data_IF_399555600847
#
_entry.id   IF_399555600847
#
_cell.length_a   1.000
_cell.length_b   1.000
_cell.length_c   1.000
_cell.angle_alpha   90.00
_cell.angle_beta   90.00
_cell.angle_gamma   90.00
#
_symmetry.space_group_name_H-M   'P 1'
#
loop_
_entity.id
_entity.type
_entity.pdbx_description
1 polymer ?
#
# COMPACT_ATOMS: atom_id res chain seq x y z
N UNK A 1 -5.89 -20.96 11.85
CA UNK A 1 -7.17 -20.64 11.84
C UNK A 1 -7.67 -20.52 12.99
N UNK A 2 -8.36 -20.05 14.11
CA UNK A 2 -9.07 -19.94 15.33
C UNK A 2 -10.72 -19.76 15.09
N UNK A 3 -11.61 -20.56 15.42
CA UNK A 3 -12.70 -20.87 15.39
C UNK A 3 -13.50 -20.69 16.49
N UNK A 4 -14.04 -19.36 17.32
CA UNK A 4 -14.28 -18.90 18.42
C UNK A 4 -16.05 -19.49 18.45
N UNK A 5 -16.38 -20.16 19.48
CA UNK A 5 -17.89 -20.97 19.92
C UNK A 5 -18.60 -19.91 20.66
N UNK A 6 -20.02 -19.73 20.30
CA UNK A 6 -20.93 -18.88 20.90
C UNK A 6 -20.88 -19.48 22.37
N UNK A 7 -21.08 -18.63 23.36
CA UNK A 7 -20.74 -18.84 24.74
C UNK A 7 -21.54 -19.64 25.15
N UNK A 8 -21.24 -20.63 25.96
CA UNK A 8 -21.85 -22.15 26.48
C UNK A 8 -21.96 -23.07 25.98
N UNK A 9 -21.43 -23.16 24.90
CA UNK A 9 -21.05 -24.07 23.86
C UNK A 9 -19.90 -24.73 24.33
N UNK A 10 -19.77 -25.97 24.72
CA UNK A 10 -18.52 -26.47 25.24
C UNK A 10 -17.62 -27.81 23.87
N UNK A 11 -16.72 -28.37 24.83
CA UNK A 11 -15.67 -29.19 23.40
C UNK A 11 -15.87 -30.38 23.20
N UNK A 12 -17.09 -30.95 24.10
CA UNK A 12 -18.33 -32.04 23.80
C UNK A 12 -19.53 -32.06 22.99
N UNK A 13 -19.26 -30.86 22.84
CA UNK A 13 -21.02 -29.95 22.22
C UNK A 13 -20.60 -30.71 20.60
N UNK A 14 -21.85 -31.71 20.45
CA UNK A 14 -22.06 -31.96 19.16
C UNK A 14 -21.73 -30.71 17.79
N UNK A 15 -21.68 -29.19 17.99
CA UNK A 15 -21.63 -28.23 17.13
C UNK A 15 -19.89 -28.34 17.08
N UNK A 16 -18.92 -28.28 17.98
CA UNK A 16 -17.88 -28.34 18.50
C UNK A 16 -17.16 -29.21 17.41
N UNK A 17 -17.36 -30.31 17.70
CA UNK A 17 -17.06 -31.58 17.26
C UNK A 17 -17.33 -31.83 15.81
N UNK A 18 -18.46 -31.12 15.52
CA UNK A 18 -19.14 -31.21 14.06
C UNK A 18 -17.68 -30.39 13.21
N UNK A 19 -17.27 -29.06 13.21
CA UNK A 19 -16.06 -28.56 12.78
C UNK A 19 -14.87 -28.98 13.18
N UNK A 20 -14.44 -29.74 14.26
CA UNK A 20 -13.34 -30.56 14.38
C UNK A 20 -13.18 -31.40 13.32
N UNK A 21 -14.15 -32.40 13.02
CA UNK A 21 -14.35 -33.47 12.21
C UNK A 21 -14.54 -32.96 10.61
N UNK A 22 -14.89 -32.02 10.44
CA UNK A 22 -14.55 -31.29 8.58
C UNK A 22 -13.72 -30.36 8.86
N UNK A 23 -12.30 -30.33 9.74
CA UNK A 23 -11.46 -29.58 9.34
C UNK A 23 -10.34 -30.66 9.25
N UNK A 24 -10.45 -32.19 10.16
CA UNK A 24 -9.56 -33.39 9.81
C UNK A 24 -9.91 -33.91 8.56
N UNK A 25 -11.03 -33.89 8.44
CA UNK A 25 -11.85 -34.62 6.84
C UNK A 25 -10.74 -33.50 5.64
N UNK A 26 -10.30 -32.24 5.85
CA UNK A 26 -9.65 -32.03 5.08
C UNK A 26 -8.27 -31.77 5.14
N UNK A 27 -7.64 -32.65 6.04
CA UNK A 27 -6.41 -32.92 5.79
C UNK A 27 -5.34 -32.36 7.30
N UNK A 28 -6.41 -31.47 7.93
CA UNK A 28 -5.94 -30.19 8.66
C UNK A 28 -5.86 -31.17 10.10
N UNK A 29 -5.14 -30.56 11.29
CA UNK A 29 -4.75 -30.56 12.19
C UNK A 29 -5.89 -29.67 13.69
N UNK A 30 -6.11 -30.17 14.45
CA UNK A 30 -7.00 -29.28 15.55
C UNK A 30 -6.40 -29.36 16.52
N UNK A 31 -6.61 -28.55 17.85
CA UNK A 31 -6.84 -28.30 19.02
C UNK A 31 -8.15 -27.94 19.48
N UNK A 32 -8.47 -28.05 20.75
CA UNK A 32 -9.76 -27.70 21.69
C UNK A 32 -9.37 -26.95 22.67
N UNK A 33 -9.84 -25.79 22.94
CA UNK A 33 -9.11 -25.29 23.89
C UNK A 33 -10.88 -24.26 24.50
N UNK A 34 -10.56 -24.59 25.84
CA UNK A 34 -11.13 -23.73 26.62
C UNK A 34 -11.11 -22.94 27.59
N UNK A 35 -11.48 -21.82 27.67
CA UNK A 35 -11.16 -20.51 28.78
C UNK A 35 -12.68 -20.37 29.38
N UNK A 36 -12.57 -20.40 30.86
CA UNK A 36 -13.31 -20.55 31.50
C UNK A 36 -13.05 -18.61 32.20
N UNK A 37 -14.02 -18.22 32.24
CA UNK A 37 -14.27 -16.93 32.54
C UNK A 37 -15.04 -16.45 33.59
N UNK A 38 -15.41 -15.56 34.42
CA UNK A 38 -16.00 -15.77 35.81
C UNK A 38 -17.51 -15.56 35.37
N UNK A 39 -18.16 -15.60 33.79
CA UNK A 39 -19.32 -15.45 33.51
C UNK A 39 -19.15 -16.11 32.65
N UNK A 40 -18.35 -16.58 31.94
CA UNK A 40 -18.64 -17.08 30.67
C UNK A 40 -17.95 -18.17 30.52
N UNK A 41 -18.16 -19.17 29.77
CA UNK A 41 -17.52 -20.41 28.81
C UNK A 41 -16.86 -20.19 27.60
N UNK A 42 -16.02 -20.05 27.33
CA UNK A 42 -15.69 -19.63 26.02
C UNK A 42 -14.78 -21.00 25.23
N UNK A 43 -15.15 -21.51 24.27
CA UNK A 43 -14.54 -22.87 23.43
C UNK A 43 -14.02 -22.48 22.05
N UNK A 44 -12.63 -22.18 21.43
CA UNK A 44 -11.93 -22.10 20.70
C UNK A 44 -11.57 -23.39 19.99
N UNK A 45 -11.49 -23.83 19.06
CA UNK A 45 -11.27 -24.49 17.61
C UNK A 45 -10.30 -24.12 16.90
N UNK A 46 -8.81 -24.12 16.66
CA UNK A 46 -7.62 -24.19 16.67
C UNK A 46 -7.35 -25.60 15.73
N UNK A 47 -7.68 -24.60 14.18
CA UNK A 47 -7.35 -25.61 13.11
C UNK A 47 -6.12 -25.21 12.56
N UNK A 48 -4.96 -26.06 12.76
CA UNK A 48 -3.91 -25.91 12.51
C UNK A 48 -3.55 -26.45 11.29
N UNK A 49 -2.07 -25.98 10.41
CA UNK A 49 -1.67 -26.80 9.14
C UNK A 49 -1.22 -28.57 9.54
N UNK A 50 -1.48 -29.37 8.73
CA UNK A 50 -1.99 -30.65 8.22
C UNK A 50 -0.67 -30.98 7.55
N UNK A 51 -0.28 -31.99 7.40
CA UNK A 51 0.95 -32.74 6.39
C UNK A 51 1.24 -31.98 5.27
N UNK A 52 0.18 -31.93 4.50
CA UNK A 52 -0.27 -31.89 3.21
C UNK A 52 -0.96 -30.39 3.18
N UNK A 53 -1.85 -29.59 3.85
CA UNK A 53 -2.64 -28.99 3.65
C UNK A 53 -2.38 -27.92 4.88
N UNK A 54 -2.27 -26.50 4.11
CA UNK A 54 -2.03 -25.21 4.81
C UNK A 54 -4.08 -25.11 5.58
N UNK A 55 -3.68 -24.47 6.72
CA UNK A 55 -4.98 -23.89 7.42
C UNK A 55 -5.78 -22.65 6.67
N UNK A 56 -4.51 -21.93 6.39
CA UNK A 56 -4.64 -20.44 5.57
C UNK A 56 -5.50 -20.70 3.93
N UNK A 57 -5.55 -22.12 3.34
CA UNK A 57 -6.08 -22.32 1.68
C UNK A 57 -7.80 -22.58 2.35
N UNK A 58 -7.75 -23.10 3.26
CA UNK A 58 -9.40 -23.25 3.65
C UNK A 58 -10.49 -21.84 3.51
N UNK A 59 -11.45 -21.84 2.78
CA UNK A 59 -12.39 -20.84 3.01
C UNK A 59 -13.08 -20.81 4.35
N UNK A 60 -13.16 -19.83 4.94
CA UNK A 60 -13.67 -19.19 6.00
C UNK A 60 -15.49 -19.45 5.74
N UNK A 61 -15.90 -19.50 4.86
CA UNK A 61 -17.40 -19.67 4.78
C UNK A 61 -17.71 -21.35 5.05
N UNK A 62 -16.99 -22.32 4.83
CA UNK A 62 -17.25 -23.61 5.33
C UNK A 62 -17.09 -23.61 6.32
N UNK A 63 -17.06 -22.97 7.39
CA UNK A 63 -17.51 -23.05 9.02
C UNK A 63 -18.20 -21.76 9.65
N UNK A 64 -18.02 -20.57 8.80
CA UNK A 64 -18.81 -19.14 9.18
C UNK A 64 -20.15 -19.75 9.54
N UNK A 65 -20.59 -20.34 8.57
CA UNK A 65 -22.41 -20.84 8.91
C UNK A 65 -22.64 -21.80 9.28
N UNK A 66 -21.44 -22.51 10.22
CA UNK A 66 -22.27 -23.69 11.06
C UNK A 66 -22.76 -23.43 12.04
N UNK A 67 -23.70 -23.76 13.17
CA UNK A 67 -24.38 -23.84 14.34
C UNK A 67 -23.52 -23.45 15.34
N UNK A 68 -23.40 -22.55 15.99
CA UNK A 68 -22.60 -22.08 17.22
C UNK A 68 -20.96 -21.03 17.21
N UNK A 69 -20.92 -21.34 15.73
CA UNK A 69 -19.70 -20.29 15.64
C UNK A 69 -19.94 -18.91 15.66
N UNK A 70 -19.29 -18.52 16.69
CA UNK A 70 -19.32 -17.03 16.76
C UNK A 70 -18.97 -15.98 16.07
N UNK A 71 -17.05 -16.35 15.82
CA UNK A 71 -16.45 -15.66 14.78
C UNK A 71 -14.99 -16.76 14.59
N UNK A 72 -14.65 -16.29 13.87
CA UNK A 72 -13.30 -16.97 13.04
C UNK A 72 -11.72 -16.09 12.85
N UNK A 73 -11.22 -16.45 13.52
CA UNK A 73 -9.67 -15.68 13.41
C UNK A 73 -8.69 -16.09 12.61
N UNK A 74 -8.37 -15.60 11.80
CA UNK A 74 -6.69 -16.50 11.04
C UNK A 74 -5.94 -15.78 11.52
N UNK A 75 -4.64 -17.25 12.21
CA UNK A 75 -3.49 -17.08 12.58
C UNK A 75 -3.05 -17.22 11.18
N UNK A 76 -2.42 -16.60 10.99
CA UNK A 76 -1.84 -16.71 9.76
C UNK A 76 -0.29 -16.01 9.70
N UNK A 77 0.38 -16.45 9.30
CA UNK A 77 1.81 -15.75 9.48
C UNK A 77 2.21 -14.31 8.69
N UNK A 78 2.61 -13.25 9.14
CA UNK A 78 3.14 -11.64 8.35
C UNK A 78 3.19 -11.94 6.51
N UNK A 79 4.06 -13.50 6.28
CA UNK A 79 4.20 -13.64 5.16
C UNK A 79 3.22 -13.90 4.28
N UNK A 80 2.25 -14.37 4.87
CA UNK A 80 0.68 -14.83 4.00
C UNK A 80 -0.20 -13.27 4.19
N UNK A 81 -0.50 -12.77 5.48
CA UNK A 81 -1.49 -11.96 5.68
C UNK A 81 -0.59 -10.66 6.06
N UNK A 82 -1.18 -9.22 5.58
CA UNK A 82 -1.10 -8.09 6.22
C UNK A 82 -1.61 -8.04 7.85
N UNK A 83 -2.53 -8.85 8.12
CA UNK A 83 -3.37 -8.69 9.96
C UNK A 83 -2.73 -9.62 10.37
N UNK A 84 -1.51 -10.31 9.82
CA UNK A 84 -0.56 -11.15 10.63
C UNK A 84 0.32 -10.41 11.98
N UNK A 85 -0.23 -9.61 12.89
CA UNK A 85 1.03 -8.69 13.51
C UNK A 85 0.92 -9.82 14.99
N UNK A 86 1.41 -10.46 14.61
CA UNK A 86 2.00 -11.46 16.36
C UNK A 86 3.19 -11.30 16.85
N UNK A 87 3.89 -10.08 16.25
CA UNK A 87 5.03 -10.06 16.85
C UNK A 87 5.84 -8.67 16.52
N UNK A 88 6.88 -8.51 17.07
CA UNK A 88 7.53 -7.17 17.30
C UNK A 88 8.40 -6.68 15.84
N UNK A 89 7.85 -7.63 14.68
CA UNK A 89 8.71 -6.98 13.67
C UNK A 89 7.84 -6.44 12.87
N UNK A 90 8.04 -5.13 12.82
CA UNK A 90 7.54 -4.10 11.80
C UNK A 90 7.95 -4.24 10.36
N UNK A 91 7.28 -5.02 9.24
CA UNK A 91 7.87 -5.09 7.64
C UNK A 91 8.74 -3.41 7.67
N UNK A 92 9.39 -3.74 6.87
CA UNK A 92 10.02 -2.69 6.33
C UNK A 92 10.40 -3.14 4.66
N UNK A 93 10.54 -1.56 4.44
CA UNK A 93 10.73 -1.72 2.52
C UNK A 93 12.05 -0.87 2.23
N UNK A 94 12.99 -1.41 1.95
CA UNK A 94 14.44 -0.46 1.37
C UNK A 94 13.63 -0.01 0.53
N UNK A 95 14.30 1.15 0.73
CA UNK A 95 14.07 2.19 -0.30
C UNK A 95 15.54 3.45 -1.14
N UNK A 96 15.93 2.79 -1.69
CA UNK A 96 18.00 3.15 -1.91
C UNK A 96 18.48 2.14 -0.66
N UNK A 97 19.05 3.42 -0.01
CA UNK A 97 19.94 3.72 1.20
C UNK A 97 19.36 3.47 2.37
N UNK A 98 18.16 4.27 2.46
CA UNK A 98 17.11 4.33 3.85
C UNK A 98 15.65 2.79 3.77
N UNK A 99 15.59 2.83 4.94
CA UNK A 99 14.19 2.04 5.39
C UNK A 99 13.08 2.86 5.83
N UNK A 100 11.70 1.70 4.97
CA UNK A 100 10.40 2.81 5.07
C UNK A 100 9.25 2.01 6.07
N UNK A 101 8.88 2.29 7.14
CA UNK A 101 8.14 1.22 7.90
C UNK A 101 7.83 1.99 9.65
N UNK A 102 6.69 1.64 10.12
CA UNK A 102 6.75 2.06 11.72
C UNK A 102 7.92 1.86 12.55
N UNK A 103 8.09 3.13 12.99
CA UNK A 103 9.32 3.40 13.75
C UNK A 103 10.73 3.77 13.53
N UNK A 104 11.06 4.24 11.96
CA UNK A 104 11.63 4.76 11.08
C UNK A 104 11.27 6.08 10.83
N UNK A 105 12.46 7.38 10.82
CA UNK A 105 12.36 8.20 9.97
C UNK A 105 11.54 8.30 8.88
N UNK A 106 10.12 9.76 9.11
CA UNK A 106 9.69 9.67 8.03
C UNK A 106 10.54 10.17 6.72
N UNK A 107 10.30 9.45 5.63
CA UNK A 107 11.06 9.58 4.36
C UNK A 107 10.27 11.08 3.14
N UNK A 108 10.95 11.74 2.32
CA UNK A 108 10.13 12.68 1.52
C UNK A 108 10.28 12.18 0.03
N UNK A 109 9.29 11.89 -0.21
CA UNK A 109 9.29 11.61 -2.25
C UNK A 109 8.62 12.44 -2.63
N UNK A 110 9.12 13.25 -3.30
CA UNK A 110 9.24 14.46 -3.96
C UNK A 110 9.03 14.76 -5.60
N UNK A 111 7.87 14.60 -6.59
CA UNK A 111 8.06 15.25 -7.81
C UNK A 111 7.03 15.50 -8.44
N UNK A 112 6.81 15.48 -9.79
CA UNK A 112 5.58 16.31 -10.40
C UNK A 112 4.74 15.21 -10.41
N UNK A 113 3.23 15.80 -10.95
CA UNK A 113 1.81 15.02 -10.97
C UNK A 113 2.63 14.09 -12.55
N UNK A 114 3.04 15.02 -13.57
CA UNK A 114 3.07 14.41 -14.48
C UNK A 114 4.76 14.45 -15.11
N UNK A 115 4.96 13.58 -15.59
CA UNK A 115 6.83 13.83 -16.25
C UNK A 115 5.78 14.23 -17.46
N UNK A 116 7.03 15.05 -17.81
CA UNK A 116 7.41 15.96 -19.17
C UNK A 116 8.35 15.89 -19.60
N UNK A 117 8.83 16.98 -20.80
CA UNK A 117 10.01 17.35 -21.32
C UNK A 117 11.03 18.08 -20.49
N UNK A 118 10.89 18.61 -19.32
CA UNK A 118 11.49 19.55 -18.18
C UNK A 118 11.83 18.54 -17.17
N UNK A 119 11.35 17.05 -17.75
CA UNK A 119 12.12 16.31 -15.89
C UNK A 119 13.34 16.49 -15.81
N UNK A 120 14.48 16.55 -16.76
CA UNK A 120 15.07 16.46 -16.67
C UNK A 120 16.15 17.52 -15.58
N UNK A 121 15.86 18.96 -16.11
CA UNK A 121 16.02 19.96 -15.07
C UNK A 121 15.26 20.03 -13.54
N UNK A 122 14.00 19.51 -13.75
CA UNK A 122 13.44 19.40 -12.04
C UNK A 122 14.36 18.57 -11.37
N UNK A 123 14.35 17.23 -12.15
CA UNK A 123 15.14 16.04 -11.10
C UNK A 123 16.39 16.46 -10.53
N UNK A 124 17.23 17.50 -11.76
CA UNK A 124 18.38 18.33 -10.89
C UNK A 124 18.41 19.21 -9.84
N UNK A 125 16.98 20.23 -10.10
CA UNK A 125 17.33 20.96 -8.54
C UNK A 125 16.41 19.96 -7.58
N UNK A 126 15.80 18.97 -8.08
CA UNK A 126 15.27 17.99 -6.60
C UNK A 126 16.77 17.67 -5.67
N UNK A 127 17.71 17.34 -6.62
CA UNK A 127 19.01 16.36 -5.97
C UNK A 127 19.96 17.83 -5.92
N UNK A 128 20.72 18.47 -6.36
CA UNK A 128 21.11 19.50 -6.50
C UNK A 128 20.90 20.55 -5.29
N UNK A 129 19.35 20.98 -5.15
CA UNK A 129 19.23 22.41 -4.26
C UNK A 129 18.66 21.47 -2.91
N UNK A 130 17.90 20.61 -2.73
CA UNK A 130 17.37 19.76 -1.61
C UNK A 130 17.08 18.68 -1.37
N UNK A 131 18.66 17.85 -2.06
CA UNK A 131 18.97 16.55 -1.32
C UNK A 131 18.05 15.81 -1.60
N UNK A 132 17.19 15.87 -2.92
CA UNK A 132 16.18 14.71 -2.73
C UNK A 132 16.27 13.60 -3.77
N UNK A 133 16.42 12.41 -3.34
CA UNK A 133 17.01 11.46 -4.10
C UNK A 133 15.83 10.05 -4.37
N UNK A 134 14.79 10.51 -3.97
CA UNK A 134 13.54 9.67 -3.52
C UNK A 134 12.56 10.25 -4.36
N UNK A 135 12.35 10.05 -5.81
CA UNK A 135 11.30 11.00 -6.64
C UNK A 135 10.15 10.02 -7.29
N UNK A 136 9.18 10.83 -7.89
CA UNK A 136 7.96 10.26 -8.16
C UNK A 136 7.45 11.06 -9.69
N UNK A 137 7.12 10.48 -10.47
CA UNK A 137 6.22 10.81 -11.54
C UNK A 137 5.60 9.87 -12.49
N UNK A 138 4.32 10.43 -12.29
CA UNK A 138 3.43 10.26 -13.35
C UNK A 138 3.37 9.81 -15.05
N UNK A 139 3.88 9.13 -15.33
CA UNK A 139 4.01 8.40 -17.10
C UNK A 139 3.04 8.51 -17.63
N UNK A 140 1.94 7.72 -17.05
CA UNK A 140 0.72 7.39 -17.64
C UNK A 140 -0.73 8.35 -16.45
N UNK A 141 -1.54 8.55 -17.10
CA UNK A 141 -2.44 8.64 -16.41
C UNK A 141 -4.10 8.36 -16.89
N UNK A 142 -4.47 8.13 -15.13
CA UNK A 142 -6.10 7.88 -15.56
C UNK A 142 -6.37 8.54 -15.61
N UNK A 143 -7.39 9.08 -16.75
CA UNK A 143 -8.34 9.69 -16.99
C UNK A 143 -9.68 9.59 -17.37
N UNK A 144 -10.57 10.24 -16.08
CA UNK A 144 -12.35 10.52 -16.73
C UNK A 144 -12.50 10.80 -17.55
N UNK A 145 -11.97 11.42 -18.49
CA UNK A 145 -12.12 11.92 -19.70
C UNK A 145 -11.38 11.70 -21.01
N UNK A 146 -12.21 10.90 -22.11
CA UNK A 146 -10.79 10.59 -23.19
C UNK A 146 -10.39 11.60 -23.71
N UNK A 147 -10.74 12.39 -23.67
CA UNK A 147 -10.23 14.11 -24.55
C UNK A 147 -9.02 14.37 -23.39
N UNK A 148 -8.84 14.10 -22.86
CA UNK A 148 -7.70 14.24 -21.58
C UNK A 148 -6.02 14.01 -21.73
N UNK A 149 -5.38 14.99 -21.98
CA UNK A 149 -3.69 14.15 -21.97
C UNK A 149 -3.44 12.82 -21.31
N UNK A 150 -3.49 11.76 -21.79
CA UNK A 150 -2.77 10.34 -21.00
C UNK A 150 -1.51 9.90 -20.73
N UNK A 151 -0.89 10.99 -20.61
CA UNK A 151 0.87 11.49 -20.25
C UNK A 151 1.74 11.03 -21.68
N UNK A 152 2.83 10.10 -21.45
CA UNK A 152 3.63 10.27 -22.79
C UNK A 152 4.15 9.10 -22.70
N UNK A 153 3.63 7.93 -21.28
CA UNK A 153 3.73 6.85 -21.79
C UNK A 153 5.43 6.25 -21.70
N UNK A 154 5.94 5.18 -22.42
CA UNK A 154 7.19 4.92 -22.50
C UNK A 154 8.20 5.93 -22.71
N UNK A 155 7.90 7.35 -23.04
CA UNK A 155 9.13 8.42 -22.92
C UNK A 155 9.08 9.10 -22.52
N UNK A 156 8.02 9.48 -21.18
CA UNK A 156 8.23 9.80 -20.34
C UNK A 156 8.92 8.61 -19.10
N UNK A 157 9.10 7.27 -19.32
CA UNK A 157 9.56 6.31 -18.15
C UNK A 157 11.37 6.58 -19.16
N UNK A 158 11.29 6.74 -20.23
CA UNK A 158 12.72 7.00 -20.79
C UNK A 158 13.44 8.22 -20.27
N UNK A 159 12.94 9.29 -20.27
CA UNK A 159 13.40 10.73 -19.85
C UNK A 159 13.62 10.65 -18.64
N UNK A 160 12.32 10.06 -17.69
CA UNK A 160 12.59 10.07 -16.36
C UNK A 160 13.89 9.20 -15.78
N UNK A 161 14.68 7.97 -16.45
CA UNK A 161 15.11 7.15 -15.70
C UNK A 161 16.88 8.04 -16.02
N UNK A 162 16.39 8.52 -17.51
CA UNK A 162 17.80 8.76 -18.01
C UNK A 162 18.03 10.17 -16.99
N UNK A 163 17.10 11.08 -16.25
CA UNK A 163 17.07 12.03 -15.37
C UNK A 163 17.39 11.36 -14.01
N UNK A 164 17.23 10.17 -14.00
CA UNK A 164 17.59 9.45 -12.20
C UNK A 164 19.00 9.11 -12.51
N UNK A 165 19.57 8.81 -13.18
CA UNK A 165 20.44 7.77 -13.72
C UNK A 165 21.69 8.91 -13.50
N UNK A 166 21.07 10.19 -14.19
CA UNK A 166 22.25 11.26 -14.55
C UNK A 166 22.32 12.29 -13.40
N UNK A 167 22.10 12.25 -12.30
CA UNK A 167 21.70 13.14 -10.92
C UNK A 167 21.75 12.13 -9.45
N UNK A 168 22.10 10.32 -9.95
CA UNK A 168 22.40 9.34 -9.43
C UNK A 168 21.20 9.27 -8.06
N UNK A 169 20.18 9.38 -8.62
CA UNK A 169 18.57 9.25 -7.75
C UNK A 169 18.66 7.77 -7.58
N UNK A 170 18.34 7.76 -6.20
CA UNK A 170 18.65 6.50 -5.24
C UNK A 170 17.07 5.47 -6.04
N UNK A 171 15.66 6.08 -5.91
CA UNK A 171 14.70 5.57 -5.87
C UNK A 171 13.67 6.40 -7.02
N UNK A 172 13.47 5.61 -7.94
CA UNK A 172 11.76 6.29 -8.87
C UNK A 172 10.39 5.88 -8.21
N UNK A 173 9.66 6.10 -8.09
CA UNK A 173 8.52 5.72 -8.41
C UNK A 173 7.71 6.09 -9.23
N UNK A 174 6.86 4.95 -9.91
CA UNK A 174 6.16 5.26 -11.28
C UNK A 174 4.47 5.14 -10.92
N UNK A 175 3.75 5.26 -11.71
CA UNK A 175 2.47 4.78 -12.02
C UNK A 175 2.23 3.60 -13.01
N UNK A 176 1.63 2.52 -12.47
CA UNK A 176 0.99 1.61 -13.27
C UNK A 176 -0.34 1.49 -12.90
N UNK A 177 -1.06 1.31 -14.30
CA UNK A 177 -2.69 0.75 -14.90
C UNK A 177 -2.31 -0.42 -15.52
N UNK A 178 -1.87 -0.92 -15.88
CA UNK A 178 -1.76 -1.90 -16.74
C UNK A 178 -0.37 -3.22 -16.52
N UNK A 179 -0.40 -4.19 -17.05
CA UNK A 179 0.52 -4.96 -16.91
C UNK A 179 1.50 -4.89 -18.40
N UNK A 180 1.48 -4.31 -18.97
CA UNK A 180 2.22 -3.83 -20.38
C UNK A 180 2.74 -2.76 -19.64
N UNK A 181 2.50 -1.64 -18.74
CA UNK A 181 3.60 -0.92 -18.18
C UNK A 181 4.53 -1.34 -17.26
N UNK A 182 4.38 -2.81 -16.51
CA UNK A 182 5.47 -3.17 -15.78
C UNK A 182 6.95 -3.53 -16.75
N UNK A 183 6.46 -4.32 -18.06
CA UNK A 183 6.96 -4.76 -19.17
C UNK A 183 7.89 -3.48 -19.70
N UNK A 184 6.97 -2.37 -19.71
CA UNK A 184 7.64 -1.56 -20.42
C UNK A 184 8.89 -0.67 -19.28
N UNK A 185 8.28 -0.44 -18.28
CA UNK A 185 9.44 -0.06 -17.09
C UNK A 185 10.88 -0.84 -17.40
N UNK A 186 10.76 -2.22 -17.32
CA UNK A 186 11.68 -3.31 -17.26
C UNK A 186 12.53 -3.27 -18.20
N UNK A 187 12.05 -3.33 -19.30
CA UNK A 187 12.65 -3.13 -20.91
C UNK A 187 13.37 -1.71 -20.85
N UNK A 188 13.16 -0.27 -20.34
CA UNK A 188 13.49 1.04 -20.68
C UNK A 188 14.67 0.96 -19.60
N UNK A 189 14.40 0.26 -18.07
CA UNK A 189 15.16 0.64 -17.21
C UNK A 189 16.97 -0.33 -17.89
N UNK A 190 16.99 -1.41 -18.19
CA UNK A 190 17.75 -2.39 -18.58
C UNK A 190 18.42 -1.76 -19.78
N UNK A 191 18.24 -1.47 -20.72
CA UNK A 191 18.48 -0.10 -21.65
C UNK A 191 19.00 0.87 -21.41
N UNK A 192 18.63 2.05 -20.29
CA UNK A 192 19.07 2.67 -19.71
C UNK A 192 20.15 2.43 -18.81
N UNK A 193 20.25 1.42 -18.27
CA UNK A 193 21.16 0.56 -17.24
C UNK A 193 20.89 1.77 -16.04
N UNK A 194 19.65 2.19 -15.97
CA UNK A 194 19.35 2.91 -14.41
C UNK A 194 19.51 1.43 -13.06
N UNK A 195 20.35 1.96 -12.02
CA UNK A 195 21.01 0.95 -10.69
C UNK A 195 20.02 1.32 -9.77
N UNK A 196 19.35 2.70 -9.38
CA UNK A 196 18.44 2.74 -8.96
C UNK A 196 17.40 1.50 -8.71
N UNK A 197 16.57 1.80 -7.36
CA UNK A 197 15.28 0.89 -7.41
C UNK A 197 14.23 1.74 -7.74
N UNK A 198 13.13 0.94 -8.05
CA UNK A 198 12.04 1.69 -9.27
C UNK A 198 10.98 0.47 -8.06
N UNK A 199 10.45 1.71 -7.39
CA UNK A 199 8.95 1.67 -7.11
C UNK A 199 7.40 1.12 -7.90
N UNK A 200 6.62 0.63 -8.33
CA UNK A 200 5.31 0.94 -8.84
C UNK A 200 4.14 1.31 -7.78
N UNK A 201 3.54 2.42 -8.16
CA UNK A 201 2.73 2.56 -7.35
C UNK A 201 1.56 2.58 -8.38
N UNK A 202 0.08 1.84 -7.29
CA UNK A 202 -1.32 1.55 -8.29
C UNK A 202 -2.06 2.82 -7.71
N UNK A 203 -2.71 4.01 -8.58
CA UNK A 203 -3.04 4.88 -8.00
C UNK A 203 -4.82 4.83 -7.45
N UNK A 204 -5.36 5.84 -7.36
CA UNK A 204 -6.69 5.52 -6.38
C UNK A 204 -7.90 5.60 -7.22
N UNK A 205 -7.63 5.26 -8.69
CA UNK A 205 -8.82 5.05 -9.68
C UNK A 205 -8.27 4.02 -10.51
N UNK A 206 -6.75 3.24 -10.43
CA UNK A 206 -6.14 2.85 -11.30
C UNK A 206 -6.33 1.06 -10.80
N UNK A 207 -6.57 0.77 -9.32
CA UNK A 207 -6.71 -0.54 -8.92
C UNK A 207 -7.51 -1.38 -9.44
N UNK A 208 -6.83 -2.08 -9.87
CA UNK A 208 -8.06 -3.59 -9.83
C UNK A 208 -7.18 -4.91 -9.74
N UNK A 209 -8.12 -6.20 -8.97
CA UNK A 209 -7.52 -7.18 -8.56
C UNK A 209 -6.50 -7.66 -10.04
N UNK A 210 -6.98 -7.77 -11.14
CA UNK A 210 -6.06 -8.44 -12.09
C UNK A 210 -4.28 -7.74 -11.82
N UNK A 211 -4.48 -6.24 -12.57
CA UNK A 211 -3.09 -5.86 -11.74
C UNK A 211 -2.50 -6.21 -10.73
N UNK A 212 -3.32 -5.93 -9.77
CA UNK A 212 -2.57 -6.67 -8.33
C UNK A 212 -2.26 -7.73 -8.34
N UNK A 213 -2.98 -9.04 -8.66
CA UNK A 213 -2.07 -10.29 -8.96
C UNK A 213 -0.52 -9.89 -9.53
N UNK A 214 -0.99 -9.59 -10.84
CA UNK A 214 0.31 -9.50 -11.63
C UNK A 214 1.39 -8.88 -10.83
N UNK A 215 1.42 -7.75 -10.12
CA UNK A 215 2.38 -6.75 -9.11
C UNK A 215 2.49 -7.62 -8.14
N UNK A 216 1.66 -8.97 -8.01
CA UNK A 216 2.29 -10.10 -6.61
C UNK A 216 3.22 -11.04 -7.42
N UNK A 217 3.51 -11.19 -9.09
CA UNK A 217 4.20 -12.00 -9.89
C UNK A 217 5.95 -11.91 -10.03
N UNK A 218 5.31 -10.60 -9.38
CA UNK A 218 7.00 -9.84 -10.11
C UNK A 218 7.63 -9.70 -8.40
N UNK A 219 9.10 -9.79 -8.52
CA UNK A 219 9.56 -9.36 -6.92
C UNK A 219 10.61 -8.40 -7.10
N UNK A 220 10.98 -7.82 -8.44
CA UNK A 220 11.89 -7.13 -8.75
C UNK A 220 11.63 -5.22 -8.05
N UNK A 221 10.29 -4.77 -8.17
CA UNK A 221 10.24 -3.70 -7.73
C UNK A 221 8.83 -3.70 -6.77
N UNK A 222 8.85 -2.99 -5.32
CA UNK A 222 8.89 -3.00 -4.57
C UNK A 222 6.94 -2.21 -5.19
N UNK A 223 6.04 -2.69 -3.98
CA UNK A 223 4.36 -1.94 -4.71
C UNK A 223 3.77 -1.04 -3.45
N UNK A 224 3.81 0.18 -3.97
CA UNK A 224 2.92 1.22 -3.47
C UNK A 224 1.25 1.48 -3.86
N UNK A 225 0.62 1.04 -3.11
CA UNK A 225 -0.95 1.12 -3.34
C UNK A 225 -1.32 1.99 -2.30
N UNK A 226 -2.14 2.99 -3.02
CA UNK A 226 -3.08 4.72 -2.79
C UNK A 226 -4.35 3.93 -2.51
N UNK A 227 -4.94 4.13 -1.39
CA UNK A 227 -6.42 4.35 -1.09
C UNK A 227 -7.41 4.56 -2.20
N UNK A 228 -8.30 3.58 -2.31
CA UNK A 228 -9.78 3.96 -3.17
C UNK A 228 -9.88 4.76 -2.93
N UNK A 229 -10.76 5.91 -3.75
CA UNK A 229 -11.39 7.21 -3.38
C UNK A 229 -12.76 6.85 -3.07
N UNK A 230 -13.01 5.38 -3.13
CA UNK A 230 -14.42 5.54 -2.62
C UNK A 230 -13.99 4.28 -1.19
N UNK A 231 -13.21 4.58 -0.91
CA UNK A 231 -13.10 3.44 0.13
C UNK A 231 -13.46 3.67 1.48
N UNK A 232 -14.43 2.67 2.62
CA UNK A 232 -15.04 3.06 3.47
C UNK A 232 -14.73 2.71 4.85
N UNK A 233 -13.68 2.01 4.47
CA UNK A 233 -12.51 1.25 5.68
C UNK A 233 -11.57 0.98 5.09
N UNK A 234 -10.39 1.13 5.93
CA UNK A 234 -8.69 0.14 6.09
C UNK A 234 -8.96 -0.82 5.88
N UNK A 235 -9.98 -1.70 6.00
CA UNK A 235 -9.95 -2.76 5.88
C UNK A 235 -10.11 -3.28 4.43
N UNK A 236 -10.93 -2.59 3.58
CA UNK A 236 -11.31 -2.96 2.02
C UNK A 236 -10.05 -1.96 1.73
N UNK A 237 -9.33 -1.45 1.67
CA UNK A 237 -7.56 -0.68 1.18
C UNK A 237 -7.30 -2.09 1.56
N UNK A 238 -6.93 -2.39 2.36
CA UNK A 238 -5.70 -3.91 3.10
C UNK A 238 -6.15 -4.84 2.09
N UNK A 239 -6.88 -5.12 1.81
CA UNK A 239 -7.81 -6.32 0.33
C UNK A 239 -7.28 -5.98 -0.45
N UNK A 240 -6.94 -5.05 -1.27
CA UNK A 240 -6.18 -4.73 -2.09
C UNK A 240 -4.80 -5.24 -1.76
N UNK A 241 -4.12 -4.60 -0.66
CA UNK A 241 -2.71 -4.84 -1.05
C UNK A 241 -2.25 -6.51 -0.48
N UNK A 242 -3.63 -7.06 -0.17
CA UNK A 242 -3.50 -8.67 -0.17
C UNK A 242 -3.51 -9.51 -1.53
N UNK A 243 -4.23 -9.14 -2.26
CA UNK A 243 -3.93 -9.46 -3.85
C UNK A 243 -2.48 -9.49 -4.20
N UNK A 244 -1.84 -8.43 -4.02
CA UNK A 244 -0.61 -8.46 -4.22
C UNK A 244 0.70 -9.26 -3.41
N UNK A 245 0.52 -9.47 -1.61
CA UNK A 245 0.78 -10.19 -1.23
C UNK A 245 0.68 -11.35 -1.20
N UNK A 246 -1.00 -12.23 -1.51
CA UNK A 246 -0.99 -13.42 -2.28
C UNK A 246 -0.68 -13.77 -3.36
N UNK A 247 -0.69 -12.93 -4.49
CA UNK A 247 0.11 -13.32 -6.04
C UNK A 247 -1.25 -14.10 -6.70
N UNK A 248 -0.78 -14.49 -7.18
CA UNK A 248 -1.88 -15.42 -8.70
C UNK A 248 -2.12 -16.49 -8.07
N UNK A 249 -3.28 -17.00 -8.01
CA UNK A 249 -3.95 -18.21 -7.61
C UNK A 249 -4.85 -18.86 -8.65
N UNK A 250 -4.58 -19.82 -8.87
CA UNK A 250 -5.10 -20.99 -9.88
C UNK A 250 -5.93 -22.14 -9.06
N UNK A 251 -7.08 -22.22 -9.90
CA UNK A 251 -8.00 -23.18 -8.96
C UNK A 251 -8.71 -24.36 -10.51
N UNK A 252 -9.01 -25.66 -10.32
CA UNK A 252 -9.23 -26.89 -11.26
C UNK A 252 -10.70 -26.32 -11.41
N UNK A 253 -11.20 -27.15 -12.10
CA UNK A 253 -12.99 -27.22 -12.56
C UNK A 253 -13.86 -27.27 -11.03
N UNK A 254 -13.09 -28.19 -10.07
CA UNK A 254 -13.96 -27.98 -8.93
C UNK A 254 -13.69 -27.28 -7.87
N UNK A 255 -12.67 -26.21 -8.10
CA UNK A 255 -12.58 -24.79 -7.19
C UNK A 255 -11.36 -25.48 -6.09
N UNK A 256 -10.68 -26.03 -6.23
CA UNK A 256 -9.47 -26.41 -5.41
C UNK A 256 -8.10 -25.65 -5.70
N UNK A 257 -7.77 -25.32 -4.70
CA UNK A 257 -6.30 -24.31 -5.21
C UNK A 257 -5.58 -25.57 -5.90
N UNK A 258 -4.77 -25.08 -6.97
CA UNK A 258 -3.77 -25.90 -7.51
C UNK A 258 -2.49 -25.31 -7.01
N UNK A 259 -2.34 -25.94 -6.22
CA UNK A 259 -0.62 -24.66 -5.43
C UNK A 259 0.57 -25.05 -6.43
N UNK A 260 0.95 -26.06 -6.81
CA UNK A 260 1.61 -25.83 -8.36
C UNK A 260 1.97 -24.97 -9.78
N UNK A 261 0.82 -24.75 -9.62
CA UNK A 261 0.13 -23.67 -10.39
C UNK A 261 0.45 -21.91 -10.02
N UNK A 262 0.12 -21.99 -8.62
CA UNK A 262 -0.30 -20.73 -7.84
C UNK A 262 0.87 -20.71 -7.03
N UNK A 263 0.91 -19.02 -6.82
CA UNK A 263 2.37 -18.76 -5.90
C UNK A 263 2.04 -18.94 -4.50
N UNK A 264 2.68 -19.40 -4.22
CA UNK A 264 3.07 -19.71 -1.98
C UNK A 264 2.77 -18.59 -1.74
N UNK A 265 3.22 -17.26 -1.75
CA UNK A 265 3.41 -15.67 -1.87
C UNK A 265 3.78 -14.85 -2.83
N UNK A 266 3.08 -13.72 -3.20
CA UNK A 266 3.21 -12.85 -4.17
C UNK A 266 4.44 -11.92 -3.59
N UNK A 267 4.23 -10.82 -3.89
CA UNK A 267 5.52 -9.75 -3.84
C UNK A 267 4.68 -8.88 -1.99
N UNK A 268 6.12 -9.32 -1.13
CA UNK A 268 6.01 -8.48 -0.35
C UNK A 268 6.56 -7.03 0.24
N UNK A 269 7.11 -6.59 -1.02
CA UNK A 269 7.74 -5.45 -0.65
C UNK A 269 6.59 -4.19 -0.89
N UNK A 270 5.47 -4.46 0.18
CA UNK A 270 4.47 -3.58 -0.27
C UNK A 270 4.34 -2.03 1.18
N UNK A 271 3.85 -1.17 0.58
CA UNK A 271 3.97 0.14 1.15
C UNK A 271 2.07 0.49 0.72
N UNK A 272 1.89 0.88 1.58
CA UNK A 272 0.59 1.88 1.73
C UNK A 272 0.64 3.19 1.60
N UNK A 273 -0.30 4.27 0.93
CA UNK A 273 -0.66 5.75 0.74
C UNK A 273 -1.42 6.30 0.78
N UNK A 274 -2.08 7.06 2.28
CA UNK A 274 -3.44 7.38 2.31
C UNK A 274 -3.31 8.97 1.53
N UNK A 275 -4.19 9.10 0.74
CA UNK A 275 -4.24 10.15 -0.39
C UNK A 275 -5.75 10.65 -0.12
N UNK A 276 -6.85 10.20 1.17
CA UNK A 276 -7.82 10.67 1.11
C UNK A 276 -9.20 10.06 0.22
N UNK A 277 -10.53 10.10 0.70
CA UNK A 277 -11.39 9.64 0.08
C UNK A 277 -12.19 10.61 -0.29
N UNK A 278 -13.44 10.11 -1.52
CA UNK A 278 -14.60 11.05 -1.79
C UNK A 278 -15.58 11.47 -0.26
N UNK A 279 -15.65 12.81 -0.29
CA UNK A 279 -16.67 13.42 0.58
C UNK A 279 -18.11 14.30 -0.01
N UNK A 280 -18.81 14.09 0.77
CA UNK A 280 -20.19 15.02 0.26
C UNK A 280 -19.65 16.31 1.04
N UNK A 281 -19.10 17.13 2.01
CA UNK A 281 -18.59 18.22 2.39
C UNK A 281 -18.14 19.42 2.19
N UNK A 282 -19.34 20.08 1.26
CA UNK A 282 -18.94 21.33 0.66
C UNK A 282 -18.55 22.39 1.11
N UNK A 283 -18.29 22.42 2.26
CA UNK A 283 -17.51 23.74 3.07
C UNK A 283 -16.02 23.05 3.14
N UNK A 284 -15.60 22.06 2.85
CA UNK A 284 -14.03 21.45 3.31
C UNK A 284 -13.91 22.21 2.15
N UNK A 285 -12.42 22.73 2.78
CA UNK A 285 -11.49 23.27 1.60
C UNK A 285 -10.38 22.36 0.83
N UNK A 286 -10.96 20.41 1.46
CA UNK A 286 -10.09 19.37 0.78
C UNK A 286 -11.15 18.83 -0.44
N UNK A 287 -9.88 18.59 -1.40
CA UNK A 287 -10.49 17.93 -2.77
C UNK A 287 -11.32 16.67 -2.12
N UNK A 288 -10.40 15.86 -1.20
CA UNK A 288 -11.10 15.05 -0.38
C UNK A 288 -10.59 14.78 0.87
N UNK A 289 -11.68 13.74 1.68
CA UNK A 289 -11.53 14.17 3.17
C UNK A 289 -10.04 13.07 3.47
N UNK A 290 -9.17 13.98 4.36
CA UNK A 290 -7.70 13.48 3.99
C UNK A 290 -7.90 12.10 5.33
N UNK A 291 -8.37 11.71 5.92
CA UNK A 291 -8.56 10.68 6.89
C UNK A 291 -7.44 10.12 7.44
N UNK A 292 -6.46 11.47 8.16
CA UNK A 292 -5.12 11.32 8.43
C UNK A 292 -5.02 9.52 9.26
N UNK A 293 -5.85 9.50 10.47
CA UNK A 293 -5.90 8.30 11.39
C UNK A 293 -6.25 7.40 10.75
N UNK A 294 -6.27 7.06 9.62
CA UNK A 294 -6.27 5.67 9.02
C UNK A 294 -4.79 5.42 8.51
N UNK A 295 -3.85 6.26 9.05
CA UNK A 295 -2.64 5.98 8.82
C UNK A 295 -1.87 4.99 10.34
N UNK A 296 -2.71 5.78 11.73
CA UNK A 296 -2.36 4.91 12.60
C UNK A 296 -3.18 3.51 12.61
N UNK A 297 -4.29 3.62 12.30
CA UNK A 297 -5.22 2.25 12.31
C UNK A 297 -4.90 1.42 11.56
N UNK A 298 -3.64 1.52 10.15
CA UNK A 298 -2.90 0.60 9.47
C UNK A 298 -1.91 0.26 10.63
N UNK A 299 -1.06 0.76 11.10
CA UNK A 299 0.08 0.48 11.59
C UNK A 299 -0.40 0.05 13.44
N UNK A 300 -1.37 0.15 13.61
CA UNK A 300 -2.18 -0.55 14.86
C UNK A 300 -2.72 -2.12 14.91
N UNK A 301 -2.74 -2.29 13.11
CA UNK A 301 -3.60 -3.50 12.75
C UNK A 301 -2.96 -4.28 11.92
N UNK A 302 -2.04 -3.59 11.31
CA UNK A 302 -1.25 -4.38 10.01
C UNK A 302 0.45 -3.73 10.06
N UNK A 303 1.07 -4.66 9.05
CA UNK A 303 2.70 -4.91 9.54
C UNK A 303 3.25 -4.23 8.50
N UNK A 304 2.60 -3.15 7.59
CA UNK A 304 3.00 -2.55 6.08
C UNK A 304 3.26 -1.26 6.53
N UNK A 305 4.02 -0.97 6.01
CA UNK A 305 4.09 0.67 5.90
C UNK A 305 3.40 1.49 5.40
N UNK A 306 2.77 2.67 5.66
CA UNK A 306 1.58 3.80 5.28
C UNK A 306 2.15 4.91 5.55
N UNK A 307 2.30 5.38 4.40
CA UNK A 307 2.23 7.08 4.05
C UNK A 307 1.41 8.20 3.73
N UNK A 308 1.69 9.06 3.75
CA UNK A 308 0.75 10.08 3.31
C UNK A 308 1.09 10.62 1.93
N UNK A 309 0.05 11.18 1.40
CA UNK A 309 -0.53 11.98 -0.11
C UNK A 309 -1.30 13.43 0.29
N UNK A 310 -0.29 14.76 0.99
CA UNK A 310 -0.98 15.75 1.33
C UNK A 310 -1.31 16.42 -0.03
N UNK A 311 -1.07 16.49 -1.05
CA UNK A 311 -1.14 16.97 -2.47
C UNK A 311 -2.47 16.70 -3.15
N UNK A 312 -2.84 15.45 -3.18
CA UNK A 312 -4.04 14.80 -3.79
C UNK A 312 -5.32 15.11 -2.88
N UNK A 313 -4.92 15.21 -1.65
CA UNK A 313 -6.34 15.31 -0.76
C UNK A 313 -6.30 16.96 -0.62
N UNK A 314 -5.75 18.08 -0.72
CA UNK A 314 -6.16 19.01 -0.30
C UNK A 314 -6.71 19.36 -1.71
N UNK A 315 -5.82 19.26 -2.83
CA UNK A 315 -6.56 19.84 -4.24
C UNK A 315 -5.79 20.62 -4.75
N UNK A 316 -4.95 21.86 -3.80
CA UNK A 316 -4.90 23.01 -4.28
C UNK A 316 -3.88 23.76 -3.28
N UNK A 317 -2.78 24.16 -3.60
CA UNK A 317 -1.63 25.13 -3.10
C UNK A 317 -2.24 26.33 -2.53
N UNK A 318 -3.40 26.75 -2.71
CA UNK A 318 -4.29 27.87 -2.46
C UNK A 318 -4.39 27.98 -0.80
N UNK A 319 -4.03 29.45 0.04
CA UNK A 319 -3.62 29.37 1.14
C UNK A 319 -2.63 28.52 1.91
N UNK A 320 -1.99 27.40 1.62
CA UNK A 320 -0.81 26.79 1.87
C UNK A 320 -1.46 25.44 2.05
N UNK A 321 -2.95 25.16 1.70
CA UNK A 321 -4.15 24.17 2.12
C UNK A 321 -2.79 22.36 1.70
N UNK A 322 -1.61 22.50 1.15
CA UNK A 322 -1.41 20.93 1.36
C UNK A 322 -0.27 21.16 2.27
N UNK A 323 0.54 22.46 2.43
CA UNK A 323 1.57 22.42 3.79
C UNK A 323 0.29 22.20 5.14
N UNK A 324 -0.78 22.71 5.20
CA UNK A 324 -1.45 22.47 6.73
C UNK A 324 -1.79 20.90 6.26
N UNK A 325 -2.40 20.22 5.33
CA UNK A 325 -2.79 19.00 5.42
C UNK A 325 -1.63 18.10 5.54
N UNK A 326 -0.21 18.94 5.16
CA UNK A 326 0.83 17.87 5.98
C UNK A 326 0.68 18.42 7.16
N UNK A 327 1.09 18.84 7.89
CA UNK A 327 0.95 19.68 9.03
C UNK A 327 0.57 18.54 10.11
N UNK A 328 -1.33 18.83 9.55
CA UNK A 328 -2.48 17.71 10.07
C UNK A 328 -1.51 16.21 10.16
N UNK A 329 -1.57 15.75 8.74
CA UNK A 329 -0.91 14.98 8.57
C UNK A 329 -0.08 13.84 9.33
N UNK A 330 1.28 14.82 9.29
CA UNK A 330 2.27 14.59 10.54
C UNK A 330 2.14 14.04 12.07
N UNK A 331 1.22 14.67 12.28
CA UNK A 331 0.74 13.90 13.77
C UNK A 331 0.40 12.28 13.50
N UNK A 332 -0.26 11.80 12.75
CA UNK A 332 -0.70 10.75 12.35
C UNK A 332 0.71 9.64 12.29
N UNK A 333 2.16 10.20 12.26
CA UNK A 333 3.21 9.66 12.64
C UNK A 333 2.99 8.65 11.11
N UNK A 334 3.22 9.59 9.73
CA UNK A 334 3.40 8.46 8.23
C UNK A 334 4.55 7.90 8.26
N UNK A 335 4.79 7.32 7.77
CA UNK A 335 6.52 6.68 7.23
C UNK A 335 7.32 7.12 6.29
N UNK A 336 6.40 8.14 5.76
CA UNK A 336 6.65 8.40 4.26
C UNK A 336 5.70 9.65 4.03
N UNK A 337 6.25 10.91 2.99
CA UNK A 337 5.39 11.85 2.26
C UNK A 337 5.70 11.78 1.31
N UNK A 338 4.34 11.79 0.24
CA UNK A 338 4.29 11.50 -1.19
C UNK A 338 3.74 12.07 -1.60
N UNK A 339 4.87 13.77 -2.07
CA UNK A 339 4.00 14.68 -2.28
C UNK A 339 4.36 15.15 -3.90
N UNK A 340 3.19 15.81 -4.37
CA UNK A 340 3.78 16.72 -5.27
C UNK A 340 4.53 18.57 -5.65
N UNK A 341 5.65 18.49 -6.61
CA UNK A 341 6.17 19.59 -6.69
C UNK A 341 7.08 19.64 -8.26
N UNK A 342 6.53 21.34 -8.64
CA UNK A 342 6.72 21.64 -9.96
C UNK A 342 7.62 22.70 -9.66
N UNK A 343 8.30 22.95 -10.71
CA UNK A 343 8.78 24.41 -11.23
C UNK A 343 7.80 25.86 -10.26
N UNK A 344 8.46 26.56 -10.09
CA UNK A 344 8.26 27.91 -9.40
C UNK A 344 7.63 28.58 -10.22
N UNK A 345 6.51 29.38 -10.29
CA UNK A 345 5.53 30.50 -11.73
C UNK A 345 7.03 31.21 -12.55
N UNK A 346 7.69 31.53 -11.58
CA UNK A 346 9.32 32.40 -12.18
C UNK A 346 9.67 31.93 -13.26
N UNK A 347 9.81 30.27 -13.03
CA UNK A 347 11.09 29.74 -13.98
C UNK A 347 10.14 29.05 -15.58
N UNK A 348 8.82 30.04 -15.55
CA UNK A 348 8.08 29.66 -17.05
C UNK A 348 7.49 28.62 -17.41
N UNK A 349 7.60 27.45 -16.73
CA UNK A 349 7.30 26.11 -16.89
C UNK A 349 5.52 25.71 -16.34
N UNK A 350 4.75 25.47 -17.47
CA UNK A 350 3.41 25.39 -16.57
C UNK A 350 3.33 23.33 -16.57
N UNK A 351 2.90 22.82 -15.27
CA UNK A 351 2.50 21.49 -15.40
C UNK A 351 1.03 21.44 -16.20
N UNK A 352 1.46 19.94 -17.02
CA UNK A 352 0.65 19.42 -17.95
C UNK A 352 -0.87 19.10 -17.32
N UNK A 353 -0.58 18.41 -15.92
CA UNK A 353 -1.78 18.10 -15.05
C UNK A 353 -1.63 18.50 -14.14
N UNK A 354 -2.76 18.97 -12.96
CA UNK A 354 -2.58 18.94 -11.52
C UNK A 354 -1.81 19.71 -10.87
N UNK A 355 -1.14 21.11 -11.63
CA UNK A 355 -0.20 22.13 -11.53
C UNK A 355 -1.10 22.44 -10.28
N UNK A 356 -2.33 22.58 -9.81
CA UNK A 356 -2.59 23.43 -8.57
C UNK A 356 -2.24 22.97 -7.37
N UNK A 357 -1.67 21.60 -7.07
CA UNK A 357 -1.57 21.41 -5.59
C UNK A 357 -0.17 20.53 -5.44
N UNK A 358 1.05 21.28 -6.80
CA UNK A 358 2.05 20.73 -6.57
C UNK A 358 2.98 22.27 -5.64
N UNK A 359 3.75 21.61 -4.77
CA UNK A 359 4.47 22.92 -4.06
C UNK A 359 5.80 23.29 -4.61
N UNK A 360 5.52 24.44 -4.89
CA UNK A 360 6.87 25.35 -5.62
C UNK A 360 8.21 24.86 -5.42
N UNK A 361 9.40 24.34 -5.77
CA UNK A 361 10.57 24.03 -5.24
C UNK A 361 10.76 24.85 -4.47
N UNK A 362 10.91 26.59 -4.75
CA UNK A 362 11.23 27.16 -3.63
C UNK A 362 11.12 26.81 -2.12
N UNK A 363 9.30 26.55 -1.86
CA UNK A 363 9.32 26.01 -0.90
C UNK A 363 9.41 24.43 -0.25
N UNK A 364 9.66 23.81 -1.17
CA UNK A 364 10.49 22.35 -0.36
C UNK A 364 11.11 22.63 1.07
N UNK A 365 11.94 23.28 0.87
CA UNK A 365 12.58 23.71 2.49
C UNK A 365 11.99 23.72 3.78
N UNK A 366 10.59 24.41 3.27
CA UNK A 366 9.50 24.08 4.47
C UNK A 366 8.82 23.27 4.63
N UNK A 367 8.94 22.44 3.76
CA UNK A 367 8.24 21.07 3.57
C UNK A 367 9.61 19.71 4.46
N UNK A 368 10.92 20.32 4.17
CA UNK A 368 11.56 19.44 5.14
C UNK A 368 12.39 19.67 6.00
N UNK A 369 11.61 21.25 6.44
CA UNK A 369 11.45 21.63 8.10
C UNK A 369 10.71 20.75 8.77
N UNK A 370 9.18 20.47 8.08
CA UNK A 370 8.21 20.04 9.01
C UNK A 370 8.84 18.52 9.15
N UNK A 371 8.98 17.84 8.37
CA UNK A 371 9.85 16.05 8.09
C UNK A 371 10.63 16.79 9.17
N UNK A 372 11.50 17.29 9.28
CA UNK A 372 12.46 17.47 10.00
C UNK A 372 12.40 17.44 11.58
N UNK A 373 11.41 17.89 11.77
CA UNK A 373 10.77 18.61 13.24
C UNK A 373 10.02 17.48 13.40
N UNK A 374 8.90 17.04 12.59
CA UNK A 374 8.63 15.43 12.74
C UNK A 374 8.85 14.18 13.52
N UNK A 375 10.41 14.20 12.62
CA UNK A 375 11.33 13.01 12.43
C UNK A 375 12.21 12.90 14.22
N UNK A 376 12.38 14.42 14.35
CA UNK A 376 13.02 14.28 15.90
C UNK A 376 11.92 14.47 17.08
N UNK A 377 10.76 14.37 16.93
CA UNK A 377 9.98 13.15 18.08
C UNK A 377 9.82 12.02 18.08
N UNK A 378 10.26 11.21 17.01
CA UNK A 378 10.72 9.74 17.38
C UNK A 378 11.93 9.46 18.64
N UNK A 379 12.75 10.34 18.66
CA UNK A 379 14.07 10.75 19.38
C UNK A 379 13.75 10.79 20.43
N UNK A 380 12.44 11.73 21.28
CA UNK A 380 12.54 11.77 22.66
C UNK A 380 11.38 10.53 23.35
#
# INVERSE_FOLDING_TARGET
MIIQMQVGIGVEDARTQAIKSIAEKQGLKTELKITKGKEALVTEVYIIDGEQVQACTIPEHIFRQMPGVERINRVTPSRISLSANYGTEFHQVQLGSVRVGKGLPCQLIAGPCTVDMHIDELVGRLVIEHNITRIRGGCWKPRSSPYSFPGFGKKAVDWFLKAAKRYAVEVVFIEVMDETHIRDIQEIQNIIGYQGQIVLWVGARSYNPVLLQKLGRQQEFAVMIKNPIRARSVDEWIKLAEFVLAGERHYDDQGKLISEKSLEQGNDQIMLCNRGVEQDDVESAYRFDPRHHWIRTVHDRYWVPCGLDPSHSAGTMRNDLVLVNLRAGLLEMPDFVFLETYFDDTDNHQALCDGQQAVPLSRLSEVQTMIAEHNATYDS
#
